data_IF_178098828742
#
_entry.id   IF_178098828742
#
_cell.length_a   1.000
_cell.length_b   1.000
_cell.length_c   1.000
_cell.angle_alpha   90.00
_cell.angle_beta   90.00
_cell.angle_gamma   90.00
#
_symmetry.space_group_name_H-M   'P 1'
#
loop_
_entity.id
_entity.type
_entity.pdbx_description
1 polymer ?
#
# COMPACT_ATOMS: atom_id res chain seq x y z
N UNK A 1 3.01 -13.95 -5.94
CA UNK A 1 4.02 -12.49 -5.96
C UNK A 1 4.57 -12.56 -6.83
N UNK A 2 5.15 -11.28 -7.51
CA UNK A 2 6.80 -11.10 -8.09
C UNK A 2 7.82 -11.05 -7.10
N UNK A 3 7.42 -10.13 -5.97
CA UNK A 3 8.13 -9.51 -4.97
C UNK A 3 8.04 -10.98 -3.62
N UNK A 4 9.26 -10.95 -3.01
CA UNK A 4 9.42 -12.14 -2.09
C UNK A 4 9.07 -11.29 -0.25
N UNK A 5 9.85 -9.97 -0.79
CA UNK A 5 10.31 -9.24 0.52
C UNK A 5 9.03 -7.66 0.13
N UNK A 6 9.12 -7.07 1.29
CA UNK A 6 8.07 -5.82 1.26
C UNK A 6 9.15 -4.77 0.88
N UNK A 7 10.79 -4.59 0.94
CA UNK A 7 11.26 -3.75 0.75
C UNK A 7 11.93 -4.04 -0.99
N UNK A 8 11.21 -5.04 -1.81
CA UNK A 8 11.38 -5.37 -3.13
C UNK A 8 10.49 -4.22 -3.82
N UNK A 9 9.18 -3.66 -3.17
CA UNK A 9 7.97 -3.39 -3.51
C UNK A 9 8.82 -1.65 -3.80
N UNK A 10 8.47 -1.31 -4.97
CA UNK A 10 8.35 0.22 -5.40
C UNK A 10 7.65 1.56 -4.91
N UNK A 11 6.24 0.63 -4.44
CA UNK A 11 5.89 1.52 -3.69
C UNK A 11 5.98 1.52 -2.26
N UNK A 12 6.74 1.02 -1.53
CA UNK A 12 7.10 0.79 -0.69
C UNK A 12 8.86 1.90 -0.22
N UNK A 13 9.38 1.53 -1.15
CA UNK A 13 10.68 2.35 -1.55
C UNK A 13 10.87 3.88 -1.37
N UNK A 14 9.60 4.22 -2.41
CA UNK A 14 8.99 5.60 -2.14
C UNK A 14 8.47 6.14 -0.89
N UNK A 15 7.49 5.06 -0.44
CA UNK A 15 6.67 5.38 1.11
C UNK A 15 7.93 5.82 1.99
N UNK A 16 9.04 5.10 2.20
CA UNK A 16 10.49 5.42 2.76
C UNK A 16 10.91 6.57 2.54
N UNK A 17 11.25 6.77 1.08
CA UNK A 17 11.85 7.99 0.65
C UNK A 17 11.21 9.23 0.57
N UNK A 18 9.29 9.30 1.02
CA UNK A 18 8.88 10.19 1.56
C UNK A 18 8.77 10.52 2.83
N UNK A 19 9.29 9.37 3.77
CA UNK A 19 9.18 9.57 5.46
C UNK A 19 10.58 10.27 5.80
N UNK A 20 11.81 9.82 5.08
CA UNK A 20 12.90 10.79 4.93
C UNK A 20 13.02 11.41 4.47
N UNK A 21 12.66 12.07 3.56
CA UNK A 21 12.55 13.54 3.29
C UNK A 21 11.29 14.51 4.37
N UNK A 22 10.24 14.00 4.58
CA UNK A 22 9.49 14.71 5.84
C UNK A 22 10.40 14.83 7.43
N UNK A 23 11.48 14.12 7.55
CA UNK A 23 12.55 14.36 8.36
C UNK A 23 13.17 15.31 8.02
N UNK A 24 13.56 15.04 6.98
CA UNK A 24 14.48 16.61 6.55
C UNK A 24 13.80 17.32 7.10
N UNK A 25 12.86 18.02 6.43
CA UNK A 25 12.11 19.16 6.38
C UNK A 25 11.71 19.40 7.99
N UNK A 26 11.11 18.48 8.48
CA UNK A 26 10.80 18.81 9.74
C UNK A 26 12.15 19.30 10.84
N UNK A 27 13.48 18.82 10.51
CA UNK A 27 14.60 19.01 10.48
C UNK A 27 15.12 20.81 10.73
N UNK A 28 14.33 21.25 9.98
CA UNK A 28 14.85 23.04 9.30
C UNK A 28 14.01 23.42 11.05
N UNK A 29 15.08 24.52 11.36
CA UNK A 29 15.07 25.34 12.08
C UNK A 29 13.63 26.13 12.61
N UNK A 30 13.19 26.86 11.28
CA UNK A 30 11.78 26.96 11.14
C UNK A 30 10.41 26.24 11.39
N UNK A 31 10.34 24.56 11.79
CA UNK A 31 9.61 23.61 12.33
C UNK A 31 9.69 23.85 13.53
N UNK A 32 10.69 24.50 14.64
CA UNK A 32 10.98 24.17 15.84
C UNK A 32 9.42 24.52 16.82
N UNK A 33 8.94 26.05 16.52
CA UNK A 33 7.60 26.46 16.71
C UNK A 33 6.76 25.67 15.99
N UNK A 34 6.40 25.31 15.72
CA UNK A 34 5.67 24.19 15.13
C UNK A 34 5.43 22.69 15.38
N UNK A 35 6.14 22.24 16.32
CA UNK A 35 6.07 21.11 17.02
C UNK A 35 4.95 20.24 17.31
N UNK A 36 3.68 20.30 17.27
CA UNK A 36 2.55 19.54 16.81
C UNK A 36 2.11 19.59 15.56
N UNK A 37 2.95 19.83 14.99
CA UNK A 37 2.49 19.41 13.16
C UNK A 37 3.52 19.07 12.58
N UNK A 38 4.63 19.02 13.49
CA UNK A 38 6.31 18.32 12.98
C UNK A 38 5.72 16.95 13.90
N UNK A 39 5.25 16.60 14.94
CA UNK A 39 5.01 15.44 15.42
C UNK A 39 4.31 14.44 15.18
N UNK A 40 2.98 14.92 14.24
CA UNK A 40 1.98 14.43 13.39
C UNK A 40 2.54 14.08 12.17
N UNK A 41 3.28 14.93 11.38
CA UNK A 41 3.50 14.87 9.92
C UNK A 41 4.37 13.81 9.86
N UNK A 42 5.53 13.54 11.12
CA UNK A 42 6.56 12.50 10.75
C UNK A 42 5.70 10.96 11.16
N UNK A 43 4.64 11.11 12.14
CA UNK A 43 4.25 10.06 12.79
C UNK A 43 3.14 9.10 11.46
N UNK A 44 2.51 10.71 10.48
CA UNK A 44 1.72 10.89 9.35
C UNK A 44 3.11 9.41 8.31
N UNK A 45 3.62 10.24 7.93
CA UNK A 45 4.54 9.85 7.24
C UNK A 45 5.40 8.27 7.29
N UNK A 46 5.70 8.21 8.28
CA UNK A 46 6.26 6.95 8.86
C UNK A 46 5.31 5.71 8.75
N UNK A 47 3.70 6.11 9.15
CA UNK A 47 2.81 5.37 8.87
C UNK A 47 2.19 4.45 7.49
N UNK A 48 2.45 5.29 6.73
CA UNK A 48 2.39 4.53 5.76
C UNK A 48 3.51 3.58 4.71
N UNK A 49 4.98 3.99 5.25
CA UNK A 49 5.50 2.87 4.75
C UNK A 49 5.11 1.43 6.22
N UNK A 50 5.38 1.57 7.27
CA UNK A 50 4.61 0.86 7.95
C UNK A 50 3.71 -0.21 7.61
N UNK A 51 2.45 0.84 7.65
CA UNK A 51 1.33 -0.13 6.99
C UNK A 51 1.47 -0.96 5.35
N UNK A 52 1.81 -0.49 4.71
CA UNK A 52 2.64 -1.50 3.31
C UNK A 52 3.40 -2.56 4.11
N UNK A 53 4.35 -2.66 5.00
CA UNK A 53 5.15 -3.90 5.27
C UNK A 53 4.19 -4.34 5.96
N UNK A 54 3.37 -4.74 6.88
CA UNK A 54 2.36 -5.08 7.60
C UNK A 54 1.17 -5.95 6.57
N UNK A 55 0.82 -5.09 5.71
CA UNK A 55 -0.03 -5.55 4.90
C UNK A 55 0.39 -6.68 3.97
N UNK A 56 1.66 -6.39 3.70
CA UNK A 56 2.66 -7.34 2.63
C UNK A 56 2.67 -8.68 3.68
N UNK A 57 3.26 -8.75 5.07
CA UNK A 57 3.65 -9.97 6.06
C UNK A 57 2.18 -10.42 6.15
N UNK A 58 0.91 -10.25 5.83
CA UNK A 58 -0.05 -10.59 5.92
C UNK A 58 -0.89 -11.83 5.67
N UNK A 59 -1.18 -12.93 6.26
CA UNK A 59 -1.10 -14.15 5.44
C UNK A 59 -2.37 -13.96 4.03
N UNK A 60 -3.38 -13.55 4.60
CA UNK A 60 -4.49 -12.81 3.65
C UNK A 60 -4.76 -11.75 2.55
N UNK A 61 -5.62 -12.03 1.62
CA UNK A 61 -5.48 -10.67 0.43
C UNK A 61 -6.74 -9.52 1.04
N UNK A 62 -7.73 -9.58 2.13
CA UNK A 62 -8.57 -8.74 2.52
C UNK A 62 -7.94 -8.11 4.06
N UNK A 63 -6.79 -8.71 4.82
CA UNK A 63 -5.77 -8.32 5.72
C UNK A 63 -4.84 -7.04 4.79
N UNK A 64 -4.40 -7.48 4.16
CA UNK A 64 -3.14 -6.79 2.85
C UNK A 64 -3.99 -5.43 2.79
N UNK A 65 -5.62 -5.78 1.85
CA UNK A 65 -6.33 -4.66 1.75
C UNK A 65 -6.57 -3.96 2.70
N UNK A 66 -6.68 -3.96 3.70
CA UNK A 66 -7.43 -3.14 5.09
C UNK A 66 -5.59 -2.58 5.12
N UNK A 67 -4.95 -2.87 5.59
CA UNK A 67 -3.60 -2.26 5.51
C UNK A 67 -3.07 -1.38 4.55
N UNK A 68 -3.31 -1.54 3.21
CA UNK A 68 -2.91 -0.68 2.42
C UNK A 68 -4.24 0.90 1.96
N UNK A 69 -5.29 0.83 2.58
CA UNK A 69 -6.35 1.24 2.82
C UNK A 69 -6.15 2.46 4.04
N UNK A 70 -5.11 1.92 5.23
CA UNK A 70 -4.71 2.78 6.17
C UNK A 70 -3.41 3.43 5.76
N UNK A 71 -2.38 2.74 5.05
CA UNK A 71 -1.43 3.47 4.74
C UNK A 71 -1.93 4.64 3.65
N UNK A 72 -2.96 4.59 2.83
CA UNK A 72 -3.47 6.05 1.61
C UNK A 72 -4.11 6.51 2.78
N UNK A 73 -4.59 6.38 4.01
CA UNK A 73 -5.33 7.30 5.04
C UNK A 73 -3.77 8.28 5.35
N UNK A 74 -2.89 7.34 5.78
CA UNK A 74 -1.73 8.53 6.17
C UNK A 74 -1.16 9.19 5.15
N UNK A 75 -0.78 8.65 3.26
CA UNK A 75 -1.06 9.40 2.60
C UNK A 75 -1.42 10.97 2.52
N UNK A 76 -2.96 10.98 2.90
CA UNK A 76 -4.03 11.73 2.90
C UNK A 76 -3.38 12.78 4.22
N UNK A 77 -3.25 12.23 5.17
CA UNK A 77 -2.66 13.03 6.33
C UNK A 77 -1.51 13.64 6.61
N UNK A 78 -0.67 12.95 5.65
CA UNK A 78 0.76 13.81 5.03
C UNK A 78 0.59 14.82 4.51
N UNK A 79 -0.19 15.09 3.09
CA UNK A 79 -0.64 15.49 2.38
C UNK A 79 -1.26 17.05 3.30
N UNK A 80 -2.88 16.95 3.92
CA UNK A 80 -3.05 17.56 4.60
C UNK A 80 -2.26 18.32 5.46
N UNK A 81 -1.22 17.68 6.00
CA UNK A 81 -0.44 18.62 7.21
C UNK A 81 0.39 19.44 6.00
N UNK A 82 1.01 18.78 5.19
CA UNK A 82 1.96 20.00 4.09
C UNK A 82 0.71 21.23 3.60
N UNK A 83 -0.21 20.69 3.22
CA UNK A 83 -1.25 21.70 2.96
C UNK A 83 -1.37 22.45 3.81
N UNK A 84 -1.43 22.34 5.49
CA UNK A 84 -1.43 23.60 6.52
C UNK A 84 0.01 23.94 6.63
N UNK A 85 1.21 23.14 7.14
CA UNK A 85 2.28 24.09 6.47
C UNK A 85 2.83 25.07 5.60
N UNK A 86 2.21 25.00 4.47
CA UNK A 86 2.51 25.72 3.54
C UNK A 86 1.75 27.69 3.75
N UNK A 87 0.42 27.11 4.53
CA UNK A 87 -0.03 28.39 5.19
C UNK A 87 0.77 28.96 6.61
N UNK A 88 1.48 28.27 6.87
CA UNK A 88 2.28 28.50 8.23
C UNK A 88 2.98 29.75 8.52
N UNK A 89 2.87 30.92 9.22
CA UNK A 89 3.70 31.93 9.46
C UNK A 89 5.17 31.15 9.16
N UNK A 90 6.50 32.24 8.77
CA UNK A 90 7.51 31.35 8.33
C UNK A 90 8.50 30.09 8.00
N UNK A 91 7.15 29.31 7.30
CA UNK A 91 7.49 28.63 6.60
C UNK A 91 7.09 28.59 4.96
N UNK A 92 6.77 30.17 4.51
CA UNK A 92 7.18 30.48 3.21
C UNK A 92 7.98 30.31 2.17
N UNK A 93 9.03 30.25 3.08
CA UNK A 93 10.58 29.96 2.27
C UNK A 93 10.89 28.34 1.95
N UNK A 94 9.76 27.24 2.48
CA UNK A 94 9.86 25.99 2.57
C UNK A 94 8.90 25.51 1.19
N UNK A 95 8.42 26.36 0.56
CA UNK A 95 6.89 25.90 -0.09
C UNK A 95 7.24 24.96 -1.16
N UNK A 96 8.52 25.12 -2.10
CA UNK A 96 8.91 24.23 -2.94
C UNK A 96 9.01 23.00 -2.56
N UNK A 97 9.85 22.45 -1.55
CA UNK A 97 10.23 21.47 -0.66
C UNK A 97 8.41 21.17 -0.86
N UNK A 98 7.71 21.83 0.05
CA UNK A 98 6.20 21.53 0.63
C UNK A 98 5.63 20.84 -0.63
N UNK A 99 5.65 21.35 -1.63
CA UNK A 99 4.85 21.16 -2.90
C UNK A 99 5.54 20.13 -3.83
N UNK A 100 6.71 19.72 -3.64
CA UNK A 100 7.41 18.74 -3.58
C UNK A 100 6.87 16.97 -3.32
N UNK A 101 6.75 17.32 -1.69
CA UNK A 101 6.72 16.38 -0.85
C UNK A 101 4.87 15.96 -0.87
N UNK A 102 4.22 16.45 -1.29
CA UNK A 102 2.66 16.68 -1.33
C UNK A 102 2.35 15.86 -2.49
N UNK A 103 3.66 15.90 -4.01
CA UNK A 103 3.17 15.50 -5.09
C UNK A 103 3.45 14.14 -5.08
N UNK A 104 4.83 13.71 -3.78
CA UNK A 104 5.60 12.27 -3.95
C UNK A 104 4.35 11.49 -3.17
N UNK A 105 3.62 12.28 -2.07
CA UNK A 105 2.82 11.49 -1.11
C UNK A 105 1.44 10.86 -1.99
N UNK A 106 0.86 12.47 -2.69
CA UNK A 106 -0.24 11.81 -3.93
C UNK A 106 0.04 10.55 -4.91
N UNK A 107 1.70 10.47 -5.33
CA UNK A 107 1.99 9.40 -5.96
C UNK A 107 2.17 8.25 -5.71
N UNK A 108 2.42 8.23 -4.44
CA UNK A 108 2.08 7.15 -2.85
C UNK A 108 1.32 6.10 -3.21
N UNK A 109 -0.29 7.24 -2.75
CA UNK A 109 -1.80 6.94 -2.33
C UNK A 109 -2.20 6.31 -3.61
N UNK A 110 -1.69 6.55 -5.33
CA UNK A 110 -2.15 6.41 -6.66
C UNK A 110 -1.28 4.56 -6.52
N UNK A 111 -0.43 4.65 -6.04
CA UNK A 111 0.37 3.22 -6.42
C UNK A 111 -0.20 2.59 -5.14
N UNK A 112 -0.52 2.70 -4.51
CA UNK A 112 -1.51 1.70 -3.21
C UNK A 112 -2.55 1.52 -3.75
N UNK A 113 -3.43 2.56 -4.58
CA UNK A 113 -4.71 2.25 -4.75
C UNK A 113 -4.88 1.58 -5.93
N UNK A 114 -3.54 1.41 -6.95
CA UNK A 114 -3.46 0.70 -8.71
C UNK A 114 -3.17 -0.97 -7.49
N UNK A 115 -1.96 -1.11 -6.50
CA UNK A 115 -2.24 -2.33 -5.90
C UNK A 115 -2.99 -2.75 -5.55
N UNK A 116 -4.36 -2.15 -4.59
CA UNK A 116 -5.43 -2.75 -3.67
C UNK A 116 -6.52 -2.91 -4.62
N UNK A 117 -6.81 -2.27 -6.10
CA UNK A 117 -7.78 -2.60 -7.19
C UNK A 117 -7.10 -3.60 -8.22
N UNK A 118 -5.76 -4.15 -8.00
CA UNK A 118 -5.39 -5.24 -8.89
C UNK A 118 -5.87 -6.51 -7.84
N UNK A 119 -5.25 -6.58 -6.16
CA UNK A 119 -5.72 -7.34 -5.27
C UNK A 119 -7.21 -8.02 -5.54
N UNK A 120 -8.08 -6.57 -5.17
CA UNK A 120 -9.62 -7.05 -5.70
C UNK A 120 -9.65 -7.76 -6.73
N UNK A 121 -9.25 -7.56 -7.93
CA UNK A 121 -9.89 -8.12 -8.89
C UNK A 121 -8.96 -9.54 -8.88
N UNK A 122 -8.24 -10.02 -8.75
CA UNK A 122 -7.48 -11.15 -8.30
C UNK A 122 -8.78 -12.69 -8.11
N UNK A 123 -8.62 -13.42 -8.39
CA UNK A 123 -9.78 -14.83 -8.02
C UNK A 123 -8.82 -15.33 -6.80
N UNK A 124 -7.82 -14.74 -6.25
CA UNK A 124 -7.53 -15.31 -5.31
C UNK A 124 -7.92 -15.06 -4.26
N UNK A 125 -9.16 -15.39 -3.57
CA UNK A 125 -9.80 -15.20 -2.09
C UNK A 125 -9.68 -16.44 -1.03
N UNK A 126 -8.35 -15.51 0.13
CA UNK A 126 -7.82 -16.40 0.90
C UNK A 126 -6.44 -15.99 1.48
N UNK A 127 -5.76 -17.50 1.99
CA UNK A 127 -4.51 -17.50 2.28
C UNK A 127 -3.61 -17.29 1.06
N UNK A 128 -2.74 -16.15 0.59
CA UNK A 128 -1.27 -15.54 -0.23
C UNK A 128 -0.73 -16.45 0.08
N UNK A 129 -0.06 -17.68 1.25
CA UNK A 129 0.95 -18.39 1.33
C UNK A 129 0.39 -19.58 1.08
N UNK A 130 0.31 -20.43 0.52
CA UNK A 130 -0.05 -21.82 -0.24
C UNK A 130 0.88 -22.61 0.29
N UNK A 131 0.83 -23.21 1.43
CA UNK A 131 1.33 -24.21 1.94
C UNK A 131 1.36 -25.43 0.68
N UNK A 132 2.42 -26.06 0.55
CA UNK A 132 2.58 -27.32 -0.18
C UNK A 132 1.46 -28.39 -0.56
N UNK A 133 0.92 -28.24 0.69
CA UNK A 133 -0.10 -28.93 0.73
C UNK A 133 -1.35 -28.72 0.27
N UNK A 134 -1.79 -26.84 0.60
CA UNK A 134 -3.07 -26.19 0.15
C UNK A 134 -2.52 -26.10 -1.36
N UNK A 135 -1.21 -25.67 -1.98
CA UNK A 135 -1.25 -25.88 -3.56
C UNK A 135 -1.52 -27.31 -4.33
N UNK A 136 -1.60 -28.53 -3.56
CA UNK A 136 -2.09 -29.99 -4.16
C UNK A 136 -3.71 -29.69 -3.94
N UNK A 137 -3.85 -29.58 -3.07
CA UNK A 137 -5.39 -29.32 -2.63
C UNK A 137 -6.06 -29.00 -3.53
N UNK A 138 -5.59 -27.61 -4.29
CA UNK A 138 -6.25 -26.18 -5.27
C UNK A 138 -5.69 -27.37 -6.45
N UNK A 139 -4.96 -27.72 -6.46
CA UNK A 139 -4.81 -28.12 -8.05
C UNK A 139 -5.58 -29.44 -8.30
N UNK A 140 -5.87 -30.32 -7.32
CA UNK A 140 -6.63 -31.44 -7.39
C UNK A 140 -8.39 -30.84 -8.03
N UNK A 141 -8.59 -29.88 -6.95
CA UNK A 141 -9.82 -29.49 -6.98
C UNK A 141 -10.13 -28.84 -8.08
N UNK A 142 -9.02 -27.69 -9.06
CA UNK A 142 -9.21 -27.38 -10.39
C UNK A 142 -9.28 -28.75 -11.12
N UNK A 143 -8.67 -29.74 -11.43
CA UNK A 143 -7.98 -30.85 -12.44
C UNK A 143 -9.69 -31.74 -12.37
N UNK A 144 -10.02 -31.57 -10.98
CA UNK A 144 -11.98 -32.24 -10.77
C UNK A 144 -12.76 -31.78 -11.34
N UNK A 145 -12.68 -30.16 -11.31
CA UNK A 145 -13.86 -29.60 -11.96
C UNK A 145 -13.44 -29.22 -13.23
N UNK A 146 -12.32 -29.20 -13.91
CA UNK A 146 -12.25 -29.51 -15.31
C UNK A 146 -12.82 -31.15 -15.76
N UNK A 147 -12.25 -31.85 -15.32
CA UNK A 147 -12.82 -33.38 -15.69
C UNK A 147 -14.26 -33.11 -15.82
N UNK A 148 -15.18 -32.81 -14.38
CA UNK A 148 -16.52 -32.62 -14.36
C UNK A 148 -17.34 -31.46 -15.66
N UNK A 149 -16.77 -31.07 -16.15
CA UNK A 149 -17.16 -29.96 -17.30
C UNK A 149 -16.83 -30.85 -18.22
N UNK A 150 -15.67 -31.29 -18.37
CA UNK A 150 -15.97 -32.42 -19.78
C UNK A 150 -16.97 -33.40 -19.73
N UNK A 151 -16.59 -34.41 -18.94
CA UNK A 151 -18.22 -35.36 -18.71
C UNK A 151 -19.66 -34.49 -19.12
N UNK A 152 -19.98 -33.66 -18.58
CA UNK A 152 -21.13 -32.75 -18.72
C UNK A 152 -21.05 -32.68 -20.15
N UNK A 153 -20.17 -32.01 -20.88
CA UNK A 153 -20.21 -31.88 -22.62
C UNK A 153 -20.36 -33.26 -23.23
N UNK A 154 -19.08 -34.23 -22.74
CA UNK A 154 -19.81 -35.43 -23.45
C UNK A 154 -20.89 -35.99 -23.32
N UNK A 155 -21.87 -35.87 -21.63
CA UNK A 155 -23.14 -36.48 -21.56
C UNK A 155 -24.07 -35.61 -22.57
N UNK A 156 -24.32 -34.29 -23.03
CA UNK A 156 -24.87 -33.12 -23.59
C UNK A 156 -24.69 -33.17 -25.28
N UNK A 157 -23.93 -33.80 -25.64
CA UNK A 157 -23.21 -34.54 -27.30
C UNK A 157 -24.07 -35.95 -27.04
N UNK A 158 -24.51 -36.31 -26.51
CA UNK A 158 -24.97 -37.86 -27.25
C UNK A 158 -26.53 -37.81 -26.35
N UNK A 159 -26.81 -36.45 -26.29
CA UNK A 159 -28.60 -36.41 -25.97
C UNK A 159 -28.91 -35.78 -27.64
#
# INVERSE_FOLDING_TARGET
MKYNRFEELPVWQDAIELAVRVFELTTRASFRRYRSVRDQIERAAMSVSNNIAEGFERGTTQETLTFLYIARGSCGETRSILCLSERLPGLTHLRAEISDLKSKSESVSRQLRAWANSLQNTEIRGQRYLTEKSKRLSKQAREREEFLKELEEIRNRKS
#
